data_IF_449528796457
#
_entry.id   IF_449528796457
#
_cell.length_a   1.000
_cell.length_b   1.000
_cell.length_c   1.000
_cell.angle_alpha   90.00
_cell.angle_beta   90.00
_cell.angle_gamma   90.00
#
_symmetry.space_group_name_H-M   'P 1'
#
loop_
_entity.id
_entity.type
_entity.pdbx_description
1 polymer ?
#
# COMPACT_ATOMS: atom_id res chain seq x y z
N UNK A 1 10.75 14.11 -44.18
CA UNK A 1 10.42 12.91 -42.36
C UNK A 1 9.21 13.34 -42.00
N UNK A 2 8.60 12.22 -41.82
CA UNK A 2 6.87 12.66 -41.11
C UNK A 2 6.99 13.29 -40.03
N UNK A 3 6.18 14.31 -40.16
CA UNK A 3 6.18 14.89 -38.52
C UNK A 3 4.31 14.83 -38.43
N UNK A 4 4.96 14.25 -36.75
CA UNK A 4 3.31 14.19 -35.65
C UNK A 4 2.94 15.19 -35.09
N UNK A 5 1.77 15.75 -35.26
CA UNK A 5 1.26 16.88 -34.07
C UNK A 5 1.04 16.30 -33.04
N UNK A 6 1.45 16.02 -31.76
CA UNK A 6 1.03 16.25 -30.74
C UNK A 6 -0.06 16.74 -29.96
N UNK A 7 -1.23 16.00 -29.49
CA UNK A 7 -2.11 16.97 -29.08
C UNK A 7 -2.28 16.65 -27.42
N UNK A 8 -2.72 17.26 -26.69
CA UNK A 8 -3.08 17.07 -25.66
C UNK A 8 -4.75 16.20 -25.59
N UNK A 9 -4.63 15.32 -24.84
CA UNK A 9 -5.45 14.14 -25.07
C UNK A 9 -7.03 14.25 -24.32
N UNK A 10 -8.04 13.51 -24.24
CA UNK A 10 -8.93 13.67 -23.45
C UNK A 10 -8.96 13.55 -21.90
N UNK A 11 -9.00 14.85 -20.77
CA UNK A 11 -8.59 15.18 -19.59
C UNK A 11 -9.68 14.83 -18.72
N UNK A 12 -10.61 14.32 -19.28
CA UNK A 12 -11.88 14.14 -18.52
C UNK A 12 -12.82 15.39 -18.49
N UNK A 13 -13.48 15.26 -17.47
CA UNK A 13 -14.26 16.76 -17.08
C UNK A 13 -13.74 18.16 -16.56
N UNK A 14 -12.34 18.16 -17.32
CA UNK A 14 -11.64 19.71 -16.65
C UNK A 14 -11.77 20.21 -18.43
N UNK A 15 -11.83 21.92 -18.42
CA UNK A 15 -12.00 22.57 -19.87
C UNK A 15 -10.41 22.96 -19.69
N UNK A 16 -9.66 22.86 -19.02
CA UNK A 16 -8.16 23.77 -18.74
C UNK A 16 -7.33 23.02 -17.90
N UNK A 17 -6.12 22.75 -18.13
CA UNK A 17 -5.01 22.29 -17.16
C UNK A 17 -4.01 23.13 -17.31
N UNK A 18 -3.32 23.10 -16.16
CA UNK A 18 -1.70 23.84 -15.84
C UNK A 18 -0.69 23.33 -16.31
N UNK A 19 0.64 23.43 -16.94
CA UNK A 19 2.08 22.45 -17.74
C UNK A 19 2.59 22.77 -16.44
N UNK A 20 2.57 22.12 -15.95
CA UNK A 20 3.40 21.89 -14.28
C UNK A 20 5.46 21.69 -14.89
N UNK A 21 5.14 20.53 -15.34
CA UNK A 21 6.39 19.92 -16.00
C UNK A 21 6.48 19.82 -17.24
N UNK A 22 7.91 19.97 -18.12
CA UNK A 22 8.53 19.64 -19.47
C UNK A 22 9.11 18.51 -19.39
N UNK A 23 9.06 17.26 -19.41
CA UNK A 23 10.30 16.18 -19.32
C UNK A 23 11.27 16.04 -20.60
N UNK A 24 11.07 16.21 -21.77
CA UNK A 24 12.13 16.51 -22.75
C UNK A 24 12.64 17.59 -23.49
N UNK A 25 13.65 17.84 -24.30
CA UNK A 25 14.03 18.92 -24.52
C UNK A 25 13.55 18.52 -26.15
N UNK A 26 14.38 19.33 -27.39
CA UNK A 26 14.42 19.83 -28.74
C UNK A 26 15.19 18.50 -29.00
N UNK A 27 15.20 17.74 -29.69
CA UNK A 27 16.62 16.96 -30.10
C UNK A 27 16.06 16.05 -29.09
N UNK A 28 15.66 15.59 -28.41
CA UNK A 28 15.58 14.10 -27.50
C UNK A 28 14.82 13.05 -28.27
N UNK A 29 15.52 11.63 -28.42
CA UNK A 29 14.84 11.12 -29.14
C UNK A 29 13.96 10.32 -27.99
N UNK A 30 12.54 9.93 -28.07
CA UNK A 30 11.29 9.55 -27.38
C UNK A 30 10.43 8.65 -27.84
N UNK A 31 10.35 7.28 -27.21
CA UNK A 31 9.56 6.10 -26.94
C UNK A 31 8.26 6.10 -27.36
N UNK A 32 7.53 5.42 -27.61
CA UNK A 32 6.09 5.54 -27.85
C UNK A 32 5.84 5.08 -26.28
N UNK A 33 4.89 5.57 -25.87
CA UNK A 33 4.45 5.61 -23.76
C UNK A 33 5.42 6.37 -23.39
N UNK A 34 6.22 7.51 -23.92
CA UNK A 34 7.53 8.04 -22.95
C UNK A 34 6.42 9.58 -22.78
N UNK A 35 6.43 9.86 -21.25
CA UNK A 35 6.11 11.25 -20.49
C UNK A 35 7.01 11.88 -21.68
N UNK A 36 6.12 13.05 -21.90
CA UNK A 36 6.70 14.42 -22.63
C UNK A 36 6.55 15.45 -21.73
N UNK A 37 5.01 15.80 -21.16
CA UNK A 37 4.95 16.87 -19.59
C UNK A 37 3.89 16.56 -18.97
N UNK A 38 4.24 16.27 -17.89
CA UNK A 38 2.96 16.76 -16.91
C UNK A 38 2.52 18.20 -16.51
N UNK A 39 1.14 18.09 -16.73
CA UNK A 39 -0.19 18.71 -16.38
C UNK A 39 -1.06 18.62 -15.24
N UNK A 40 -1.25 19.69 -14.35
CA UNK A 40 -1.97 20.25 -13.26
C UNK A 40 -3.19 20.23 -13.34
N UNK A 41 -4.49 19.61 -12.93
CA UNK A 41 -6.05 20.19 -12.64
C UNK A 41 -5.80 20.38 -11.09
N UNK A 42 -7.34 20.97 -11.12
CA UNK A 42 -7.57 21.41 -9.65
C UNK A 42 -7.24 19.96 -8.59
N UNK A 43 -7.38 18.46 -9.26
CA UNK A 43 -7.96 17.74 -8.41
C UNK A 43 -6.83 16.31 -8.49
N UNK A 44 -5.93 16.40 -10.07
CA UNK A 44 -5.04 15.59 -10.10
C UNK A 44 -3.70 16.10 -11.22
N UNK A 45 -2.15 15.99 -10.95
CA UNK A 45 -1.22 15.37 -11.87
C UNK A 45 -1.43 14.58 -12.91
N UNK A 46 -1.65 14.66 -14.06
CA UNK A 46 -1.30 13.79 -15.36
C UNK A 46 -0.19 13.59 -15.60
N UNK A 47 0.47 12.64 -16.70
CA UNK A 47 1.62 12.81 -17.07
C UNK A 47 0.74 12.47 -19.08
N UNK A 48 1.34 13.11 -19.79
CA UNK A 48 1.33 13.05 -21.22
C UNK A 48 1.92 12.29 -21.90
N UNK A 49 1.69 11.12 -22.61
CA UNK A 49 2.48 10.01 -23.09
C UNK A 49 2.96 10.44 -24.18
N UNK A 50 3.80 10.13 -25.09
CA UNK A 50 4.02 10.29 -26.66
C UNK A 50 3.10 8.86 -27.19
N UNK A 51 2.70 9.48 -28.19
CA UNK A 51 1.79 8.74 -29.31
C UNK A 51 2.70 7.82 -30.17
N UNK A 52 4.19 7.93 -30.20
CA UNK A 52 4.85 7.72 -31.24
C UNK A 52 6.43 8.06 -30.88
N UNK A 53 6.69 6.74 -31.41
CA UNK A 53 8.45 7.02 -31.36
C UNK A 53 9.29 7.91 -32.58
N UNK A 54 9.81 8.75 -32.03
CA UNK A 54 10.75 10.04 -32.83
C UNK A 54 11.56 10.92 -31.90
N UNK A 55 11.88 12.28 -32.62
CA UNK A 55 12.55 12.68 -32.49
C UNK A 55 11.55 14.19 -32.16
N UNK A 56 11.66 15.00 -30.75
CA UNK A 56 11.36 15.95 -30.53
C UNK A 56 12.02 16.91 -31.15
N UNK A 57 11.34 17.88 -32.08
CA UNK A 57 11.77 18.89 -33.33
C UNK A 57 11.05 20.35 -32.53
N UNK A 58 9.80 20.38 -32.09
CA UNK A 58 9.59 21.53 -31.64
C UNK A 58 8.59 21.57 -30.14
N UNK A 59 8.88 22.54 -29.02
CA UNK A 59 8.24 22.16 -27.78
C UNK A 59 7.17 23.91 -28.23
N UNK A 60 6.01 23.30 -27.82
CA UNK A 60 5.25 24.56 -27.90
C UNK A 60 4.24 25.23 -26.87
N UNK A 61 4.66 25.09 -25.63
CA UNK A 61 4.06 24.76 -24.12
C UNK A 61 5.23 24.83 -23.74
N UNK A 62 5.07 25.70 -22.40
CA UNK A 62 5.89 26.45 -21.34
C UNK A 62 5.54 25.82 -20.22
N UNK A 63 6.45 25.95 -18.76
CA UNK A 63 6.05 25.83 -17.41
C UNK A 63 4.81 26.60 -17.22
N UNK A 64 3.68 26.59 -16.63
CA UNK A 64 2.75 27.26 -16.27
C UNK A 64 1.59 27.72 -17.27
N UNK A 65 2.13 27.57 -18.73
CA UNK A 65 0.69 27.18 -19.51
C UNK A 65 -0.26 27.18 -19.56
N UNK A 66 -1.36 27.80 -20.00
CA UNK A 66 -2.87 26.41 -19.82
C UNK A 66 -3.07 26.32 -20.64
N UNK A 67 -3.91 24.54 -21.00
CA UNK A 67 -3.55 23.84 -22.05
C UNK A 67 -5.24 23.34 -21.88
N UNK A 68 -5.88 23.18 -23.09
CA UNK A 68 -7.10 22.18 -22.94
C UNK A 68 -7.13 21.04 -23.82
N UNK A 69 -8.10 20.23 -23.89
CA UNK A 69 -8.32 18.99 -25.24
C UNK A 69 -7.73 19.61 -26.14
N UNK A 70 -7.50 19.00 -27.04
CA UNK A 70 -6.61 19.05 -28.33
C UNK A 70 -5.78 20.07 -28.76
N UNK A 71 -5.48 20.74 -27.68
CA UNK A 71 -4.30 21.67 -27.86
C UNK A 71 -2.83 21.36 -28.07
N UNK A 72 -1.94 21.67 -29.13
CA UNK A 72 -0.74 21.35 -29.59
C UNK A 72 0.22 21.74 -28.68
N UNK A 73 0.93 20.55 -28.24
CA UNK A 73 1.70 20.55 -26.91
C UNK A 73 3.54 20.24 -27.54
N UNK A 74 3.37 19.57 -28.95
CA UNK A 74 4.66 19.36 -29.84
C UNK A 74 4.91 18.97 -30.78
N UNK A 75 5.98 19.16 -31.37
CA UNK A 75 5.86 18.40 -33.03
C UNK A 75 6.86 17.26 -32.94
N UNK A 76 6.55 16.04 -32.63
CA UNK A 76 7.82 14.87 -33.27
C UNK A 76 7.85 14.59 -35.22
N UNK A 77 9.06 14.57 -35.38
CA UNK A 77 9.84 13.71 -36.31
C UNK A 77 9.62 12.33 -35.93
N UNK A 78 9.01 11.47 -37.17
CA UNK A 78 9.23 10.29 -36.88
C UNK A 78 10.58 9.54 -37.72
N UNK A 79 11.23 8.79 -36.96
CA UNK A 79 12.44 7.84 -37.28
C UNK A 79 11.47 7.04 -38.26
N UNK A 80 12.45 7.21 -39.78
CA UNK A 80 12.05 5.99 -40.34
C UNK A 80 13.12 4.98 -39.99
N UNK A 81 12.65 3.50 -40.51
CA UNK A 81 13.19 2.39 -39.81
C UNK A 81 15.37 2.38 -40.88
N UNK A 82 15.43 2.70 -40.70
CA UNK A 82 17.11 2.48 -41.01
C UNK A 82 17.90 1.21 -40.39
N UNK A 83 17.85 0.37 -40.88
CA UNK A 83 18.46 -0.86 -40.79
C UNK A 83 20.04 -0.75 -40.55
N UNK A 84 20.67 -0.48 -40.02
CA UNK A 84 22.55 -0.97 -39.97
C UNK A 84 23.30 -0.85 -38.78
N UNK A 85 23.44 -2.11 -38.84
CA UNK A 85 24.83 -3.31 -37.68
C UNK A 85 25.67 -2.41 -38.46
N UNK A 86 26.80 -2.03 -37.20
CA UNK A 86 27.91 -1.98 -37.12
C UNK A 86 28.91 -1.49 -36.57
N UNK A 87 29.65 -2.30 -35.30
CA UNK A 87 30.67 -1.73 -34.83
C UNK A 87 31.45 -0.96 -35.09
N UNK A 88 32.55 -0.55 -34.17
CA UNK A 88 33.46 -0.23 -33.61
C UNK A 88 34.10 0.62 -33.25
N UNK A 89 34.88 0.97 -31.76
CA UNK A 89 36.16 1.64 -31.48
C UNK A 89 35.97 2.98 -31.22
N UNK A 90 36.25 2.86 -30.29
CA UNK A 90 37.04 4.23 -29.11
C UNK A 90 38.34 5.16 -30.26
N UNK A 91 38.24 6.35 -29.17
CA UNK A 91 39.99 6.86 -29.42
C UNK A 91 39.30 8.25 -28.03
N UNK A 92 39.87 7.56 -27.31
CA UNK A 92 39.97 8.93 -26.09
C UNK A 92 41.00 10.21 -26.40
N UNK A 93 40.45 11.66 -26.36
CA UNK A 93 41.59 12.42 -26.75
C UNK A 93 41.15 13.54 -25.20
N UNK A 94 41.81 13.44 -24.70
CA UNK A 94 42.56 14.41 -22.85
C UNK A 94 42.61 15.76 -23.47
N UNK A 95 41.93 16.75 -23.13
CA UNK A 95 42.77 18.16 -22.92
C UNK A 95 41.80 18.97 -21.49
N UNK A 96 43.06 18.67 -20.59
CA UNK A 96 43.47 19.21 -19.96
C UNK A 96 43.48 20.77 -20.02
N UNK A 97 42.48 21.53 -18.93
CA UNK A 97 43.42 22.91 -18.51
C UNK A 97 42.34 23.61 -17.18
N UNK A 98 43.94 24.06 -16.42
CA UNK A 98 43.62 24.23 -14.97
C UNK A 98 43.36 25.34 -14.58
N UNK A 99 42.90 25.80 -13.68
CA UNK A 99 42.81 27.29 -12.83
C UNK A 99 41.48 27.22 -12.06
N UNK A 100 41.18 27.82 -11.32
CA UNK A 100 41.78 27.98 -9.39
C UNK A 100 41.19 28.18 -8.52
N UNK A 101 41.74 27.55 -7.53
CA UNK A 101 41.52 27.09 -6.33
C UNK A 101 40.44 28.32 -5.16
N UNK A 102 40.07 28.39 -4.54
CA UNK A 102 39.60 28.92 -3.28
C UNK A 102 38.66 27.82 -2.27
N UNK A 103 38.62 27.16 -1.42
CA UNK A 103 38.43 27.94 0.35
C UNK A 103 37.04 26.88 0.24
N UNK A 104 37.59 26.02 0.96
CA UNK A 104 36.73 24.65 1.90
C UNK A 104 37.15 25.10 3.55
N UNK A 105 36.57 25.08 4.33
CA UNK A 105 36.25 24.65 5.52
C UNK A 105 35.57 23.90 5.86
N UNK A 106 35.99 22.80 6.83
CA UNK A 106 35.63 21.90 6.88
C UNK A 106 34.87 21.70 8.25
N UNK A 107 33.73 21.69 8.67
CA UNK A 107 33.04 21.46 10.09
C UNK A 107 33.03 20.15 10.53
N UNK A 108 33.74 19.98 12.05
CA UNK A 108 33.65 19.16 12.23
C UNK A 108 32.35 17.76 12.86
N UNK A 109 32.37 16.76 12.31
CA UNK A 109 31.44 15.92 12.92
C UNK A 109 31.41 15.94 14.43
N UNK A 110 30.25 15.69 15.22
CA UNK A 110 31.05 14.83 16.53
C UNK A 110 30.29 13.74 16.98
N UNK A 111 31.33 13.22 17.46
CA UNK A 111 31.81 11.65 18.13
C UNK A 111 30.40 11.01 18.75
N UNK A 112 30.55 9.71 17.93
CA UNK A 112 29.10 9.16 18.27
C UNK A 112 29.72 8.35 20.20
N UNK A 113 28.82 8.90 21.02
CA UNK A 113 28.53 8.26 22.24
C UNK A 113 28.52 6.72 22.40
N UNK A 114 29.20 5.89 22.96
CA UNK A 114 29.05 3.99 22.82
C UNK A 114 28.11 3.60 23.56
N UNK A 115 27.63 2.77 23.61
CA UNK A 115 26.27 2.11 24.18
C UNK A 115 26.95 1.15 24.58
N UNK A 116 26.12 1.06 25.80
CA UNK A 116 25.95 0.27 27.19
C UNK A 116 25.78 -1.36 26.68
N UNK A 117 26.88 -2.52 27.24
CA UNK A 117 27.49 -3.94 27.27
C UNK A 117 26.06 -4.48 27.93
N UNK A 118 25.21 -5.30 26.95
CA UNK A 118 24.24 -6.35 27.64
C UNK A 118 24.36 -7.55 26.44
N UNK A 119 24.95 -8.46 27.03
CA UNK A 119 24.54 -9.97 26.76
C UNK A 119 25.20 -10.35 25.34
N UNK A 120 26.12 -10.82 25.06
CA UNK A 120 26.45 -11.73 23.91
C UNK A 120 25.73 -13.31 23.76
N UNK A 121 25.06 -13.35 22.73
CA UNK A 121 24.19 -14.66 22.13
C UNK A 121 25.27 -14.84 20.95
N UNK A 122 26.25 -15.28 20.89
CA UNK A 122 26.82 -15.96 19.67
C UNK A 122 25.63 -17.09 18.74
N UNK A 123 25.27 -16.52 17.61
CA UNK A 123 24.96 -17.68 16.37
C UNK A 123 25.58 -16.99 15.43
N UNK A 124 26.39 -18.09 15.29
CA UNK A 124 26.43 -17.83 13.86
C UNK A 124 25.97 -17.65 12.83
N UNK A 125 26.58 -16.62 12.10
CA UNK A 125 25.25 -16.37 10.80
C UNK A 125 26.72 -17.73 9.97
N UNK A 126 26.18 -18.77 9.58
CA UNK A 126 26.41 -19.84 8.39
C UNK A 126 26.18 -19.10 6.77
N UNK A 127 26.73 -18.49 6.34
CA UNK A 127 26.79 -18.13 4.67
C UNK A 127 26.11 -19.64 4.16
N UNK A 128 25.19 -19.82 3.72
CA UNK A 128 24.41 -21.06 2.85
C UNK A 128 25.08 -20.61 1.54
N UNK A 129 25.86 -21.41 1.51
CA UNK A 129 26.36 -21.51 0.24
C UNK A 129 25.79 -22.78 -0.69
N UNK A 130 25.67 -21.79 -1.72
CA UNK A 130 24.26 -22.49 -2.87
C UNK A 130 24.80 -23.76 -3.54
N UNK A 131 24.37 -25.00 -2.50
CA UNK A 131 24.90 -26.12 -3.69
C UNK A 131 23.41 -26.06 -4.75
N UNK A 132 23.83 -26.29 -6.07
CA UNK A 132 23.24 -26.49 -7.15
C UNK A 132 22.30 -28.45 -7.31
N UNK A 133 21.21 -27.98 -6.48
CA UNK A 133 20.51 -29.27 -6.65
C UNK A 133 20.41 -29.22 -7.96
N UNK A 134 20.80 -30.58 -8.29
CA UNK A 134 21.22 -31.43 -9.94
C UNK A 134 19.34 -32.04 -9.54
N UNK A 135 18.35 -30.64 -10.10
CA UNK A 135 17.35 -31.14 -11.36
C UNK A 135 17.44 -31.66 -12.34
N UNK A 136 16.55 -32.61 -12.63
CA UNK A 136 16.41 -33.67 -13.25
C UNK A 136 15.45 -32.68 -14.54
N UNK A 137 15.80 -33.19 -15.26
CA UNK A 137 14.70 -32.16 -16.62
C UNK A 137 13.60 -32.64 -16.43
N UNK A 138 12.54 -32.24 -16.80
CA UNK A 138 11.16 -32.52 -17.04
C UNK A 138 11.13 -33.62 -18.10
N UNK A 139 10.55 -34.62 -18.16
CA UNK A 139 10.12 -36.05 -19.15
C UNK A 139 8.77 -35.64 -18.93
N UNK A 140 8.31 -35.36 -19.98
CA UNK A 140 7.01 -35.11 -20.31
C UNK A 140 6.52 -33.54 -19.69
N UNK A 141 5.76 -32.58 -20.62
CA UNK A 141 5.11 -31.56 -20.37
C UNK A 141 3.75 -32.24 -19.41
N UNK A 142 4.21 -31.43 -17.92
CA UNK A 142 2.89 -31.58 -17.04
C UNK A 142 2.04 -30.63 -17.23
N UNK A 143 1.18 -30.70 -17.98
CA UNK A 143 -0.47 -29.93 -18.43
C UNK A 143 -0.92 -29.64 -16.84
N UNK A 144 -0.15 -28.50 -16.25
CA UNK A 144 -0.48 -26.96 -14.97
C UNK A 144 -2.21 -26.61 -15.61
N UNK A 145 -2.90 -26.72 -14.52
CA UNK A 145 -4.05 -26.19 -14.66
C UNK A 145 -3.70 -24.38 -14.98
N UNK A 146 -2.83 -23.84 -14.96
CA UNK A 146 -2.22 -22.52 -14.95
C UNK A 146 -0.52 -22.06 -15.19
N UNK A 147 -0.33 -21.10 -15.72
CA UNK A 147 0.89 -20.95 -16.02
C UNK A 147 1.59 -20.29 -14.41
N UNK A 148 0.69 -19.13 -14.00
CA UNK A 148 0.61 -18.29 -12.70
C UNK A 148 -0.35 -18.53 -11.71
N UNK A 149 -0.41 -19.27 -10.81
CA UNK A 149 -1.42 -18.97 -9.83
C UNK A 149 -0.81 -17.51 -8.36
N UNK A 150 -1.97 -17.07 -8.59
CA UNK A 150 -1.96 -15.98 -7.45
C UNK A 150 -2.48 -16.28 -6.56
N UNK A 151 -2.09 -16.05 -5.26
CA UNK A 151 -2.82 -16.47 -3.93
C UNK A 151 -3.08 -15.18 -3.18
N UNK A 152 -4.33 -14.77 -3.16
CA UNK A 152 -4.48 -13.46 -2.40
C UNK A 152 -5.41 -12.52 -3.41
N UNK A 153 -6.08 -11.70 -2.61
CA UNK A 153 -6.62 -10.62 -4.16
C UNK A 153 -6.72 -9.02 -3.73
N UNK A 154 -5.31 -8.98 -2.80
CA UNK A 154 -5.36 -7.62 -2.18
C UNK A 154 -4.52 -6.70 -3.55
N UNK A 155 -4.35 -5.30 -3.12
CA UNK A 155 -3.22 -4.63 -4.14
C UNK A 155 -1.95 -5.31 -5.07
N UNK A 156 -1.38 -5.99 -4.43
CA UNK A 156 -0.52 -6.78 -4.74
C UNK A 156 -0.95 -7.87 -5.58
N UNK A 157 -1.65 -8.59 -5.31
CA UNK A 157 -2.41 -9.90 -5.44
C UNK A 157 -2.63 -9.79 -7.48
N UNK A 158 -4.22 -9.00 -7.41
CA UNK A 158 -4.52 -8.92 -8.44
C UNK A 158 -3.34 -7.55 -9.40
N UNK A 159 -2.81 -6.49 -8.78
CA UNK A 159 -1.82 -6.04 -9.33
C UNK A 159 -0.54 -7.26 -10.69
N UNK A 160 -0.81 -8.43 -9.67
CA UNK A 160 0.73 -9.52 -10.06
C UNK A 160 -0.54 -9.94 -11.18
N UNK A 161 -1.69 -10.55 -10.89
CA UNK A 161 -2.32 -11.54 -11.59
C UNK A 161 -2.85 -10.80 -12.92
N UNK A 162 -3.45 -9.20 -13.04
CA UNK A 162 -3.51 -8.47 -14.04
C UNK A 162 -2.02 -8.65 -15.04
N UNK A 163 -1.27 -8.37 -14.70
CA UNK A 163 0.72 -7.83 -14.70
C UNK A 163 0.80 -9.46 -15.88
N UNK A 164 0.79 -10.22 -15.16
CA UNK A 164 0.95 -11.35 -15.58
C UNK A 164 -0.03 -12.01 -17.19
N UNK A 165 -1.35 -11.82 -16.80
CA UNK A 165 -2.51 -11.54 -17.62
C UNK A 165 -2.11 -10.99 -19.23
N UNK A 166 -1.68 -9.62 -19.22
CA UNK A 166 -0.78 -8.96 -19.87
C UNK A 166 -0.15 -9.05 -20.63
N UNK A 167 0.90 -9.91 -19.97
CA UNK A 167 2.03 -10.72 -20.40
C UNK A 167 1.82 -12.03 -21.47
N UNK A 168 0.26 -12.12 -21.43
CA UNK A 168 0.07 -13.79 -22.04
C UNK A 168 0.13 -15.16 -21.22
N UNK A 169 0.23 -15.18 -19.71
CA UNK A 169 0.07 -15.87 -18.89
C UNK A 169 -1.18 -16.76 -19.02
N UNK A 170 -1.44 -17.90 -18.56
CA UNK A 170 -2.76 -18.31 -17.91
C UNK A 170 -2.93 -18.51 -16.63
N UNK A 171 -3.65 -17.34 -16.09
CA UNK A 171 -3.60 -16.98 -14.33
C UNK A 171 -5.12 -17.27 -14.21
N UNK A 172 -4.42 -17.78 -12.75
CA UNK A 172 -5.69 -18.31 -12.03
C UNK A 172 -6.09 -17.34 -10.57
N UNK A 173 -6.41 -16.52 -10.08
CA UNK A 173 -6.74 -15.67 -8.83
C UNK A 173 -7.37 -16.52 -7.64
N UNK A 174 -6.71 -16.99 -6.93
CA UNK A 174 -7.59 -17.27 -5.49
C UNK A 174 -7.74 -16.40 -4.09
N UNK A 175 -9.10 -15.99 -4.09
CA UNK A 175 -9.40 -14.84 -2.94
C UNK A 175 -10.27 -15.62 -1.78
N UNK A 176 -10.62 -15.96 -0.66
CA UNK A 176 -11.25 -16.32 0.66
C UNK A 176 -12.32 -15.30 0.41
N UNK A 177 -12.46 -14.29 -0.02
CA UNK A 177 -13.60 -13.32 0.80
C UNK A 177 -14.42 -13.19 -1.45
N UNK A 178 -15.41 -13.51 -1.22
CA UNK A 178 -16.45 -12.83 -2.44
C UNK A 178 -16.00 -11.85 -3.39
N UNK A 179 -15.48 -10.77 -3.06
CA UNK A 179 -15.19 -9.73 -3.80
C UNK A 179 -13.03 -9.49 -3.88
N UNK A 180 -12.83 -8.98 -4.93
CA UNK A 180 -11.37 -8.82 -5.31
C UNK A 180 -11.02 -7.33 -4.68
N UNK A 181 -9.67 -7.41 -4.01
CA UNK A 181 -9.47 -5.69 -3.39
C UNK A 181 -8.77 -6.14 -2.30
N UNK A 182 -8.93 -7.50 -1.21
CA UNK A 182 -7.96 -7.73 -0.29
C UNK A 182 -8.62 -6.43 0.74
N UNK A 183 -7.55 -6.68 1.73
CA UNK A 183 -8.20 -5.58 3.34
C UNK A 183 -7.94 -4.07 2.50
N UNK A 184 -7.22 -3.82 2.05
CA UNK A 184 -7.29 -1.99 1.31
C UNK A 184 -8.48 -1.56 0.78
N UNK A 185 -9.05 -2.22 -0.12
CA UNK A 185 -10.41 -2.10 -0.78
C UNK A 185 -11.39 -2.48 0.24
N UNK A 186 -11.97 -2.90 0.51
CA UNK A 186 -13.03 -3.62 1.10
C UNK A 186 -12.70 -3.33 2.89
N UNK A 187 -12.05 -3.28 3.78
CA UNK A 187 -11.95 -2.88 4.93
C UNK A 187 -10.69 -2.23 5.33
N UNK A 188 -10.63 -1.09 4.70
CA UNK A 188 -8.92 -0.80 4.91
C UNK A 188 -8.89 0.53 4.46
N UNK A 189 -7.83 0.90 3.26
CA UNK A 189 -7.84 2.04 2.66
C UNK A 189 -8.51 2.66 2.14
N UNK A 190 -9.73 2.22 1.34
CA UNK A 190 -10.61 2.61 0.56
C UNK A 190 -12.13 3.57 1.37
N UNK A 191 -12.24 2.67 2.64
CA UNK A 191 -13.40 2.93 3.06
C UNK A 191 -13.01 3.91 4.59
N UNK A 192 -11.49 3.35 4.74
CA UNK A 192 -10.80 4.96 5.68
C UNK A 192 -11.25 6.18 4.97
N UNK A 193 -10.69 6.65 4.10
CA UNK A 193 -10.28 7.81 3.17
C UNK A 193 -11.64 8.23 2.58
N UNK A 194 -12.33 7.04 2.57
CA UNK A 194 -14.15 7.68 2.26
C UNK A 194 -14.65 8.64 3.59
N UNK A 195 -14.25 7.80 4.89
CA UNK A 195 -15.08 8.67 5.95
C UNK A 195 -13.84 9.36 6.69
N UNK A 196 -12.38 9.65 6.23
CA UNK A 196 -11.73 10.46 6.58
C UNK A 196 -12.05 11.58 5.35
N UNK A 197 -12.68 11.86 4.24
CA UNK A 197 -13.30 12.89 3.78
C UNK A 197 -14.38 13.39 4.38
N UNK A 198 -15.46 12.24 4.81
CA UNK A 198 -16.63 13.28 5.44
C UNK A 198 -16.29 14.08 6.53
N UNK A 199 -15.70 13.35 7.41
CA UNK A 199 -15.02 14.36 8.49
C UNK A 199 -13.73 15.25 8.18
N UNK A 200 -13.53 15.31 7.16
CA UNK A 200 -12.44 16.79 6.74
C UNK A 200 -13.51 17.83 6.17
N UNK A 201 -14.52 17.47 5.28
CA UNK A 201 -15.22 18.20 4.88
C UNK A 201 -16.56 18.75 6.53
N UNK A 202 -16.89 17.94 7.27
CA UNK A 202 -17.71 18.19 8.56
C UNK A 202 -16.58 19.36 9.48
N UNK A 203 -15.41 19.09 9.63
CA UNK A 203 -13.83 20.08 10.30
C UNK A 203 -14.15 21.29 9.63
N UNK A 204 -13.92 21.47 8.03
CA UNK A 204 -13.90 22.49 7.27
C UNK A 204 -14.89 23.35 7.84
N UNK A 205 -16.39 23.13 7.90
CA UNK A 205 -17.28 23.43 7.62
C UNK A 205 -17.38 24.27 9.24
N UNK A 206 -17.29 23.58 10.53
CA UNK A 206 -17.11 24.23 11.32
C UNK A 206 -16.27 25.10 11.76
N UNK A 207 -14.88 24.88 11.02
CA UNK A 207 -13.92 25.96 11.00
C UNK A 207 -14.16 27.37 10.41
N UNK A 208 -14.93 27.34 9.56
CA UNK A 208 -15.41 28.57 8.88
C UNK A 208 -16.17 29.53 9.97
N UNK A 209 -16.72 28.97 11.16
CA UNK A 209 -17.59 29.94 12.11
C UNK A 209 -16.53 30.71 12.46
N UNK A 210 -14.64 30.62 12.68
CA UNK A 210 -13.93 31.84 12.64
C UNK A 210 -14.00 32.80 11.64
N UNK A 211 -14.19 32.60 10.67
CA UNK A 211 -14.87 33.86 9.50
C UNK A 211 -16.08 33.88 9.14
N UNK A 212 -16.54 34.56 10.10
CA UNK A 212 -18.27 34.30 10.36
C UNK A 212 -19.03 33.92 9.78
N UNK A 213 -18.63 32.73 9.08
CA UNK A 213 -20.07 31.57 8.65
C UNK A 213 -20.11 30.57 9.09
N UNK A 214 -21.37 30.74 9.92
CA UNK A 214 -21.60 29.56 10.60
C UNK A 214 -22.77 29.00 9.72
N UNK A 215 -22.38 27.66 10.34
CA UNK A 215 -23.58 26.07 9.95
C UNK A 215 -24.25 25.88 10.68
N UNK A 216 -24.77 24.92 11.03
CA UNK A 216 -25.63 24.22 12.07
C UNK A 216 -24.59 23.73 12.51
N UNK A 217 -25.18 22.61 13.84
CA UNK A 217 -24.13 21.25 14.38
C UNK A 217 -24.90 20.26 13.40
N UNK A 218 -23.61 19.73 13.08
CA UNK A 218 -24.13 18.43 12.18
C UNK A 218 -25.00 17.31 12.61
N UNK A 219 -25.98 16.79 11.66
CA UNK A 219 -26.24 15.95 12.43
C UNK A 219 -26.22 15.02 11.41
N UNK A 220 -25.91 13.55 11.99
CA UNK A 220 -25.15 12.16 11.19
C UNK A 220 -26.41 11.19 11.04
N UNK A 221 -26.54 10.65 9.92
CA UNK A 221 -27.47 9.42 9.75
C UNK A 221 -26.61 8.20 9.87
N UNK A 222 -25.84 7.54 10.58
CA UNK A 222 -24.97 6.66 10.31
C UNK A 222 -25.04 5.27 8.95
N UNK A 223 -26.54 5.11 9.12
CA UNK A 223 -27.27 4.23 7.73
C UNK A 223 -26.64 4.92 6.77
N UNK A 224 -26.68 6.14 6.60
CA UNK A 224 -26.35 6.61 5.17
C UNK A 224 -24.97 6.97 5.04
N UNK A 225 -24.34 7.36 5.68
CA UNK A 225 -23.05 6.94 5.73
C UNK A 225 -22.14 5.58 5.75
N UNK A 226 -22.62 4.76 5.94
CA UNK A 226 -22.42 3.29 5.56
C UNK A 226 -22.59 3.00 4.17
N UNK A 227 -23.71 3.28 3.92
CA UNK A 227 -24.40 3.20 2.42
C UNK A 227 -23.58 3.91 1.38
N UNK A 228 -22.91 5.10 1.47
CA UNK A 228 -22.47 5.84 0.90
C UNK A 228 -20.75 5.36 0.88
N UNK A 229 -20.29 4.77 1.98
CA UNK A 229 -19.25 4.01 2.14
C UNK A 229 -18.62 2.67 1.43
N UNK A 230 -20.05 2.14 1.57
CA UNK A 230 -20.09 0.77 0.52
C UNK A 230 -20.36 1.04 -0.77
N UNK A 231 -20.86 1.75 -1.38
CA UNK A 231 -21.27 2.28 -2.51
C UNK A 231 -19.80 2.61 -2.86
N UNK A 232 -19.21 3.32 -2.39
CA UNK A 232 -17.73 3.59 -2.86
C UNK A 232 -17.11 2.55 -3.01
N UNK A 233 -16.83 1.01 -1.97
CA UNK A 233 -16.37 -0.10 -2.37
C UNK A 233 -16.64 -0.72 -3.18
N UNK A 234 -17.86 -0.63 -3.48
CA UNK A 234 -18.68 -1.60 -4.57
C UNK A 234 -18.30 -1.03 -5.92
N UNK A 235 -17.87 0.32 -6.27
CA UNK A 235 -17.95 0.95 -7.88
C UNK A 235 -16.33 0.78 -7.49
N UNK A 236 -15.55 0.38 -6.62
CA UNK A 236 -13.91 0.20 -7.20
C UNK A 236 -14.11 -1.80 -6.98
N UNK A 237 -14.53 -2.56 -6.53
CA UNK A 237 -14.00 -3.62 -6.73
C UNK A 237 -15.42 -4.19 -7.53
N UNK A 238 -15.62 -3.71 -8.13
CA UNK A 238 -16.60 -4.15 -9.11
C UNK A 238 -15.91 -4.02 -10.59
N UNK A 239 -15.19 -2.74 -10.28
CA UNK A 239 -14.55 -2.17 -11.52
C UNK A 239 -13.15 -3.09 -11.61
N UNK A 240 -12.51 -3.86 -10.33
CA UNK A 240 -11.32 -4.85 -10.21
C UNK A 240 -11.86 -5.99 -11.11
N UNK A 241 -13.41 -6.24 -11.04
CA UNK A 241 -13.74 -7.74 -11.28
C UNK A 241 -14.03 -7.79 -12.60
N UNK A 242 -14.40 -6.66 -13.15
CA UNK A 242 -14.51 -6.32 -14.77
C UNK A 242 -13.18 -6.72 -15.32
N UNK A 243 -12.18 -5.86 -14.60
CA UNK A 243 -10.98 -5.56 -15.33
C UNK A 243 -9.98 -7.07 -15.37
N UNK A 244 -10.80 -7.76 -14.16
CA UNK A 244 -10.35 -9.05 -14.23
C UNK A 244 -10.90 -9.87 -15.74
N UNK A 245 -12.02 -9.73 -16.03
CA UNK A 245 -12.59 -10.53 -16.40
C UNK A 245 -12.19 -10.37 -18.01
N UNK A 246 -11.96 -9.16 -18.21
CA UNK A 246 -11.34 -9.02 -19.57
C UNK A 246 -10.00 -9.29 -19.93
N UNK A 247 -9.05 -9.58 -18.99
CA UNK A 247 -8.00 -10.42 -18.92
C UNK A 247 -7.88 -11.74 -18.99
N UNK A 248 -9.00 -12.50 -18.25
CA UNK A 248 -9.52 -13.62 -19.00
C UNK A 248 -8.83 -14.30 -17.48
N UNK A 249 -8.47 -13.88 -16.36
CA UNK A 249 -7.94 -13.90 -15.50
C UNK A 249 -9.17 -14.96 -14.55
N UNK A 250 -9.09 -15.96 -14.36
CA UNK A 250 -9.31 -17.49 -13.86
C UNK A 250 -9.81 -16.59 -12.63
N UNK A 251 -10.98 -16.58 -11.78
CA UNK A 251 -11.42 -16.00 -10.13
C UNK A 251 -11.54 -17.08 -9.03
N UNK A 252 -10.85 -17.94 -8.37
CA UNK A 252 -11.44 -18.75 -7.77
C UNK A 252 -11.95 -18.43 -5.89
N UNK A 253 -12.63 -18.75 -5.77
CA UNK A 253 -13.00 -18.31 -4.46
C UNK A 253 -12.67 -19.10 -3.26
N UNK A 254 -12.16 -18.96 -2.15
CA UNK A 254 -11.94 -20.23 -1.01
C UNK A 254 -10.26 -19.69 -0.50
N UNK A 255 -9.98 -20.68 0.85
CA UNK A 255 -9.09 -20.82 1.20
C UNK A 255 -8.29 -21.91 0.79
N UNK A 256 -7.03 -21.31 0.21
CA UNK A 256 -5.76 -21.96 -0.26
C UNK A 256 -5.05 -22.53 0.54
N UNK A 257 -4.53 -23.59 0.62
CA UNK A 257 -3.49 -24.19 1.41
C UNK A 257 -2.47 -24.73 0.14
N UNK A 258 -1.25 -24.78 0.61
CA UNK A 258 -0.35 -25.83 -0.48
C UNK A 258 -0.12 -27.31 0.02
N UNK A 259 -0.42 -28.18 -1.00
CA UNK A 259 -0.19 -29.72 -0.72
C UNK A 259 0.84 -30.16 -1.21
N UNK A 260 1.58 -29.21 -2.15
CA UNK A 260 2.99 -29.56 -2.73
C UNK A 260 3.42 -28.63 -3.45
N UNK A 261 4.90 -28.33 -3.63
CA UNK A 261 5.23 -27.40 -4.45
C UNK A 261 4.78 -26.87 -5.86
N UNK A 262 3.78 -27.34 -6.23
CA UNK A 262 3.32 -27.59 -7.56
C UNK A 262 1.61 -27.08 -7.61
N UNK A 263 1.08 -27.71 -6.32
CA UNK A 263 -0.25 -27.88 -6.24
C UNK A 263 -0.75 -27.02 -5.18
N UNK A 264 -1.80 -26.29 -5.22
CA UNK A 264 -2.84 -25.92 -3.90
C UNK A 264 -4.17 -26.54 -3.64
N UNK A 265 -4.70 -27.30 -2.61
CA UNK A 265 -5.83 -26.82 -2.12
C UNK A 265 -6.76 -25.80 -1.50
N UNK A 266 -7.78 -25.38 -2.43
CA UNK A 266 -8.74 -24.53 -2.41
C UNK A 266 -10.12 -24.78 -1.71
N UNK A 267 -9.88 -24.71 -0.87
CA UNK A 267 -11.52 -24.96 0.14
C UNK A 267 -12.89 -23.77 -0.16
N UNK A 268 -13.68 -24.13 -0.61
CA UNK A 268 -14.76 -23.06 -0.85
C UNK A 268 -15.67 -23.27 0.55
N UNK A 269 -16.28 -21.75 1.16
CA UNK A 269 -17.43 -21.64 2.30
C UNK A 269 -17.90 -22.84 1.81
N UNK A 270 -18.59 -23.67 1.37
CA UNK A 270 -19.60 -25.11 0.48
C UNK A 270 -18.81 -26.19 1.03
N UNK A 271 -17.84 -26.68 1.57
CA UNK A 271 -16.68 -27.55 1.53
C UNK A 271 -16.57 -28.69 0.46
N UNK A 272 -16.67 -27.34 -0.66
CA UNK A 272 -16.22 -28.27 -1.41
C UNK A 272 -14.59 -28.13 -2.06
N UNK A 273 -13.65 -28.75 -2.44
CA UNK A 273 -12.45 -28.66 -2.19
C UNK A 273 -11.99 -28.88 -4.03
N UNK A 274 -11.10 -27.63 -4.28
CA UNK A 274 -10.43 -27.87 -5.59
C UNK A 274 -9.06 -27.56 -5.40
N UNK A 275 -8.55 -28.98 -6.26
CA UNK A 275 -6.65 -29.02 -6.33
C UNK A 275 -7.05 -28.55 -7.37
N UNK A 276 -5.54 -26.75 -7.60
CA UNK A 276 -5.01 -26.81 -8.84
C UNK A 276 -3.81 -26.76 -8.77
N UNK A 277 -3.26 -27.26 -9.78
CA UNK A 277 -1.45 -27.52 -10.05
C UNK A 277 -1.40 -26.02 -11.10
N UNK A 278 0.20 -25.57 -10.81
CA UNK A 278 0.47 -24.35 -10.92
C UNK A 278 2.06 -24.40 -11.43
N UNK A 279 1.87 -23.73 -12.94
CA UNK A 279 4.10 -23.93 -13.04
C UNK A 279 5.01 -22.67 -12.18
N UNK A 280 4.05 -21.73 -12.12
CA UNK A 280 4.43 -20.61 -10.88
C UNK A 280 3.86 -20.59 -10.03
N UNK A 281 4.22 -19.60 -8.85
CA UNK A 281 3.13 -19.39 -8.11
C UNK A 281 3.56 -17.86 -7.28
N UNK A 282 2.43 -17.15 -6.98
CA UNK A 282 3.15 -15.78 -6.12
C UNK A 282 1.54 -16.19 -5.04
N UNK A 283 2.54 -15.71 -4.09
CA UNK A 283 1.83 -15.25 -2.47
C UNK A 283 1.51 -13.85 -2.15
N UNK A 284 0.56 -13.44 -1.85
CA UNK A 284 -0.06 -12.48 -2.31
C UNK A 284 -1.33 -12.32 -0.73
N UNK A 285 -1.03 -13.13 0.20
CA UNK A 285 -2.14 -13.70 0.77
C UNK A 285 -1.99 -12.46 2.21
N UNK A 286 -1.41 -11.27 2.16
CA UNK A 286 -1.38 -10.12 3.21
C UNK A 286 -1.50 -10.62 4.36
N UNK A 287 -1.92 -9.72 5.30
CA UNK A 287 -1.93 -9.89 6.72
C UNK A 287 -3.57 -9.70 7.33
N UNK A 288 -2.92 -9.61 8.97
CA UNK A 288 -4.75 -9.58 9.63
C UNK A 288 -4.21 -8.62 10.59
N UNK A 289 -5.25 -8.06 11.45
CA UNK A 289 -5.05 -7.05 12.50
C UNK A 289 -4.84 -8.04 13.70
N UNK A 290 -4.21 -7.72 14.50
CA UNK A 290 -3.43 -8.19 15.57
C UNK A 290 -4.57 -8.00 16.92
N UNK A 291 -5.05 -9.59 17.53
CA UNK A 291 -5.79 -9.63 18.82
C UNK A 291 -5.12 -9.31 19.90
N UNK A 292 -5.36 -8.79 20.75
CA UNK A 292 -4.97 -8.88 21.85
C UNK A 292 -5.88 -9.99 23.30
N UNK A 293 -5.24 -10.85 23.67
CA UNK A 293 -5.78 -11.98 24.08
C UNK A 293 -6.37 -11.89 25.85
N UNK A 294 -6.27 -10.54 25.88
CA UNK A 294 -6.45 -10.21 27.13
C UNK A 294 -8.27 -9.20 27.55
N UNK A 295 -8.50 -8.45 26.05
CA UNK A 295 -9.82 -7.99 25.28
C UNK A 295 -10.53 -9.17 25.64
N UNK A 296 -11.59 -8.27 26.51
CA UNK A 296 -13.01 -9.56 26.20
C UNK A 296 -13.33 -9.63 24.43
N UNK A 297 -14.02 -10.57 24.88
CA UNK A 297 -15.18 -10.88 23.49
C UNK A 297 -16.33 -10.20 23.69
N UNK A 298 -16.30 -8.93 23.49
CA UNK A 298 -17.57 -7.95 23.46
C UNK A 298 -17.85 -7.12 22.21
N UNK A 299 -18.84 -6.68 21.52
CA UNK A 299 -19.20 -6.09 20.54
C UNK A 299 -18.74 -4.95 20.70
N UNK A 300 -17.98 -3.95 21.41
CA UNK A 300 -17.99 -2.68 21.91
C UNK A 300 -15.97 -2.83 21.93
N UNK A 301 -15.80 -4.20 21.48
CA UNK A 301 -14.21 -4.13 21.42
C UNK A 301 -13.76 -4.70 19.70
N UNK A 302 -13.58 -3.62 19.43
CA UNK A 302 -13.36 -3.89 17.99
C UNK A 302 -12.16 -3.52 17.65
N UNK A 303 -11.65 -4.22 16.36
CA UNK A 303 -10.54 -3.77 15.43
C UNK A 303 -10.96 -2.99 14.22
N UNK A 304 -9.91 -2.85 12.96
CA UNK A 304 -9.92 -1.56 12.47
C UNK A 304 -11.17 -2.04 11.14
N UNK A 305 -11.51 -3.42 11.01
CA UNK A 305 -12.51 -3.60 10.68
C UNK A 305 -13.86 -3.60 11.35
N UNK A 306 -14.22 -3.61 12.47
CA UNK A 306 -14.82 -3.51 12.95
C UNK A 306 -15.30 -1.89 13.45
N UNK A 307 -14.23 -1.30 13.97
CA UNK A 307 -14.60 0.58 13.41
C UNK A 307 -14.72 0.88 12.52
N UNK A 308 -14.42 0.40 11.03
CA UNK A 308 -15.08 1.00 9.84
C UNK A 308 -16.22 0.72 9.12
N UNK A 309 -16.95 -0.01 9.67
CA UNK A 309 -18.41 -0.32 10.25
C UNK A 309 -19.30 0.41 10.57
N UNK A 310 -18.72 1.21 11.50
CA UNK A 310 -19.58 2.52 12.27
C UNK A 310 -20.72 1.82 13.04
N UNK A 311 -20.63 1.26 13.94
CA UNK A 311 -21.30 0.25 14.53
C UNK A 311 -22.44 1.19 15.63
N UNK A 312 -21.97 2.39 15.82
CA UNK A 312 -22.32 3.17 16.93
C UNK A 312 -21.11 4.70 17.07
N UNK A 313 -22.17 6.19 17.09
CA UNK A 313 -20.66 6.91 17.36
C UNK A 313 -21.38 6.90 19.16
N UNK A 314 -19.89 6.63 20.21
CA UNK A 314 -19.95 6.56 21.18
C UNK A 314 -19.17 8.11 22.07
N UNK A 315 -20.03 8.18 23.65
CA UNK A 315 -19.96 9.08 23.76
C UNK A 315 -18.01 9.15 24.07
N UNK A 316 -17.55 8.01 24.62
CA UNK A 316 -16.29 7.86 24.59
C UNK A 316 -15.83 6.86 24.44
N UNK A 317 -14.45 6.86 23.60
CA UNK A 317 -13.95 6.07 22.92
C UNK A 317 -12.04 5.55 23.23
N UNK A 318 -11.57 4.43 23.82
CA UNK A 318 -10.45 4.50 23.78
C UNK A 318 -9.64 3.92 22.23
N UNK A 319 -8.97 4.09 22.02
CA UNK A 319 -7.77 3.95 20.77
C UNK A 319 -6.62 2.88 21.45
N UNK A 320 -6.59 1.86 21.65
CA UNK A 320 -5.06 0.92 21.82
C UNK A 320 -4.32 1.22 20.35
N UNK A 321 -2.81 1.44 20.80
CA UNK A 321 -2.40 1.59 19.48
C UNK A 321 -2.47 2.95 18.84
N UNK A 322 -1.06 3.98 18.90
CA UNK A 322 -1.02 5.49 18.32
C UNK A 322 -0.57 5.18 17.31
N UNK A 323 -0.76 3.93 16.45
CA UNK A 323 -0.24 4.11 15.11
C UNK A 323 -1.01 4.95 13.94
N UNK A 324 -1.45 5.02 12.67
CA UNK A 324 -1.51 5.12 11.86
C UNK A 324 -3.29 5.33 11.39
N UNK A 325 -3.34 4.10 11.87
CA UNK A 325 -4.89 3.27 11.40
C UNK A 325 -5.74 3.31 12.52
N UNK A 326 -5.38 3.41 13.92
CA UNK A 326 -5.99 4.20 15.51
C UNK A 326 -6.38 5.66 15.00
N UNK A 327 -4.97 5.93 14.49
CA UNK A 327 -5.58 7.95 14.54
C UNK A 327 -6.57 8.47 13.29
N UNK A 328 -6.33 7.55 12.21
CA UNK A 328 -7.42 7.88 11.18
C UNK A 328 -8.68 7.61 11.84
N UNK A 329 -8.86 6.31 12.43
CA UNK A 329 -10.06 6.17 13.16
C UNK A 329 -10.63 6.91 13.87
N UNK A 330 -9.61 7.34 15.20
CA UNK A 330 -9.96 8.39 15.89
C UNK A 330 -10.29 9.40 15.70
N UNK A 331 -9.96 10.10 14.06
CA UNK A 331 -10.39 11.58 13.44
C UNK A 331 -11.43 11.28 12.99
N UNK A 332 -12.05 10.45 12.38
CA UNK A 332 -13.34 10.17 11.89
C UNK A 332 -14.30 9.50 12.98
N UNK A 333 -14.26 9.09 14.38
CA UNK A 333 -14.80 9.20 15.15
C UNK A 333 -14.77 10.57 15.93
N UNK A 334 -13.73 11.35 16.16
CA UNK A 334 -13.79 12.79 16.80
C UNK A 334 -15.06 13.64 16.14
N UNK A 335 -14.84 13.42 14.51
CA UNK A 335 -15.27 14.25 13.70
C UNK A 335 -16.91 13.93 13.58
N UNK A 336 -17.52 12.82 14.37
CA UNK A 336 -18.50 12.68 14.22
C UNK A 336 -18.99 12.57 15.25
N UNK A 337 -18.48 13.18 16.83
CA UNK A 337 -18.49 13.70 18.03
C UNK A 337 -17.84 12.70 19.38
N UNK A 338 -17.52 11.86 18.99
CA UNK A 338 -16.90 11.22 20.44
C UNK A 338 -15.62 11.78 20.20
N UNK A 339 -15.47 11.64 22.24
CA UNK A 339 -14.30 11.87 22.75
C UNK A 339 -13.68 11.01 22.75
N UNK A 340 -11.90 11.28 22.21
CA UNK A 340 -11.05 10.30 22.56
C UNK A 340 -9.87 9.97 23.42
N UNK A 341 -9.59 9.30 23.87
CA UNK A 341 -7.85 8.95 24.70
C UNK A 341 -7.67 8.07 23.82
N UNK A 342 -6.26 8.05 23.65
CA UNK A 342 -5.63 7.57 23.01
C UNK A 342 -3.94 6.52 24.15
N UNK A 343 -3.80 5.17 23.57
CA UNK A 343 -2.68 4.52 24.86
C UNK A 343 -1.57 3.82 23.72
N UNK A 344 -0.60 4.15 23.65
CA UNK A 344 0.85 4.25 22.60
C UNK A 344 1.97 3.32 24.00
N UNK A 345 2.26 2.13 23.70
CA UNK A 345 3.40 2.03 24.89
C UNK A 345 4.78 2.59 24.30
N UNK A 346 4.67 2.57 23.40
CA UNK A 346 5.85 3.61 23.11
C UNK A 346 5.80 5.18 23.66
N UNK A 347 7.25 5.67 22.63
CA UNK A 347 7.20 7.29 22.95
C UNK A 347 6.74 7.95 22.55
N UNK A 348 6.15 7.62 21.44
CA UNK A 348 5.28 8.72 20.48
C UNK A 348 4.71 8.05 19.56
N UNK A 349 3.46 8.64 19.07
CA UNK A 349 2.99 8.42 17.92
C UNK A 349 3.47 7.72 16.87
N UNK A 350 2.96 7.50 16.07
CA UNK A 350 3.18 7.06 14.61
C UNK A 350 4.40 6.39 14.31
N UNK A 351 4.93 5.66 15.21
CA UNK A 351 6.38 5.60 15.45
C UNK A 351 7.67 5.05 14.10
N UNK A 352 6.79 4.80 12.62
CA UNK A 352 7.58 4.96 11.37
C UNK A 352 7.43 5.83 10.99
N UNK A 353 6.96 7.23 10.93
CA UNK A 353 6.90 8.22 10.80
C UNK A 353 8.33 9.28 11.05
N UNK A 354 8.55 10.01 10.22
CA UNK A 354 9.20 11.62 10.53
C UNK A 354 8.99 12.41 11.73
N UNK A 355 9.18 12.16 12.84
CA UNK A 355 9.12 13.11 13.96
C UNK A 355 9.29 14.33 13.82
N UNK A 356 9.48 14.97 13.29
CA UNK A 356 8.78 16.64 12.50
C UNK A 356 7.36 16.85 12.36
N UNK A 357 7.49 15.66 11.22
CA UNK A 357 5.77 15.64 10.75
C UNK A 357 5.01 15.07 11.41
N UNK A 358 5.25 14.32 12.25
CA UNK A 358 4.22 13.61 13.43
C UNK A 358 3.84 15.07 14.59
N UNK A 359 4.70 15.52 14.91
CA UNK A 359 4.97 17.37 15.77
C UNK A 359 3.37 17.65 15.01
N UNK A 360 4.11 18.05 13.78
CA UNK A 360 2.72 18.92 13.51
C UNK A 360 1.42 18.07 13.03
N UNK A 361 1.31 17.02 12.58
CA UNK A 361 -0.02 16.25 12.66
C UNK A 361 -0.46 16.38 14.54
N UNK A 362 0.36 16.27 15.43
CA UNK A 362 -0.24 16.29 16.72
C UNK A 362 -0.76 17.99 16.81
N UNK A 363 0.07 19.10 16.66
CA UNK A 363 -0.38 20.10 16.81
C UNK A 363 -1.76 20.31 15.89
N UNK A 364 -2.44 19.46 15.40
CA UNK A 364 -3.02 20.34 14.10
C UNK A 364 -4.42 19.14 14.90
N UNK A 365 -4.28 18.09 15.18
CA UNK A 365 -5.32 17.22 16.06
C UNK A 365 -5.53 16.75 17.74
N UNK A 366 -4.35 17.66 18.23
CA UNK A 366 -4.35 17.32 19.58
C UNK A 366 -5.86 17.83 20.29
N UNK A 367 -6.44 18.90 19.99
CA UNK A 367 -8.07 18.85 19.96
C UNK A 367 -9.22 17.75 20.00
N UNK A 368 -8.77 16.75 19.19
CA UNK A 368 -9.43 15.67 19.64
C UNK A 368 -9.49 14.83 20.23
N UNK A 369 -8.56 14.73 21.30
CA UNK A 369 -7.90 14.14 22.00
C UNK A 369 -8.45 14.27 23.60
N UNK A 370 -9.13 13.67 24.56
CA UNK A 370 -8.70 14.32 25.97
C UNK A 370 -7.44 13.60 26.58
N UNK A 371 -7.03 12.33 26.17
CA UNK A 371 -5.62 11.87 26.44
C UNK A 371 -4.78 10.87 25.71
N UNK A 372 -3.36 11.61 25.79
CA UNK A 372 -2.66 10.64 24.84
C UNK A 372 -1.84 10.57 25.58
N UNK A 373 -1.94 9.07 26.03
CA UNK A 373 -1.20 7.96 27.13
C UNK A 373 -0.08 7.38 26.49
N UNK A 374 1.20 7.76 26.38
CA UNK A 374 2.54 7.47 25.89
C UNK A 374 3.50 6.66 26.66
N UNK A 375 3.99 6.01 26.59
CA UNK A 375 5.00 4.78 27.44
C UNK A 375 4.02 4.24 28.15
N UNK A 376 2.56 3.96 27.55
CA UNK A 376 1.86 3.39 28.62
C UNK A 376 1.14 1.88 28.16
N UNK A 377 1.53 0.81 28.94
CA UNK A 377 0.92 -0.36 28.34
C UNK A 377 -0.77 -0.62 28.88
N UNK A 378 -1.44 -1.22 28.23
CA UNK A 378 -2.50 -1.71 28.36
C UNK A 378 -2.31 -3.50 29.25
N UNK A 379 -2.94 -3.50 30.30
CA UNK A 379 -2.43 -4.49 30.85
C UNK A 379 -3.60 -5.39 31.32
N UNK A 380 -5.17 -4.77 30.72
CA UNK A 380 -6.04 -5.68 30.86
C UNK A 380 -7.68 -5.10 30.63
N UNK A 381 -8.75 -5.77 30.27
CA UNK A 381 -9.38 -4.90 29.86
C UNK A 381 -11.05 -6.28 30.49
N UNK A 382 -12.26 -5.35 30.99
CA UNK A 382 -13.54 -6.15 31.41
C UNK A 382 -14.30 -5.38 30.55
N UNK A 383 -15.36 -6.45 30.44
CA UNK A 383 -16.63 -6.09 30.21
C UNK A 383 -17.50 -5.83 31.23
N UNK A 384 -18.07 -4.44 31.02
CA UNK A 384 -19.33 -3.91 32.58
C UNK A 384 -20.27 -3.73 31.57
N UNK A 385 -21.61 -3.50 32.32
CA UNK A 385 -22.67 -3.24 31.90
C UNK A 385 -22.70 -2.09 32.00
N UNK A 386 -21.72 -0.96 32.29
CA UNK A 386 -21.74 0.12 32.34
C UNK A 386 -20.68 1.10 31.15
N UNK A 387 -19.65 -0.01 30.38
CA UNK A 387 -18.54 0.00 29.38
C UNK A 387 -17.59 -1.10 29.38
N UNK A 388 -16.77 -0.80 29.27
CA UNK A 388 -15.36 -1.47 29.13
C UNK A 388 -14.44 -1.10 29.88
N UNK A 389 -13.88 -1.47 30.82
CA UNK A 389 -13.08 -0.83 32.12
C UNK A 389 -11.85 -1.89 31.73
N UNK A 390 -10.80 -0.73 31.39
CA UNK A 390 -9.36 -1.29 31.00
C UNK A 390 -8.92 -0.23 32.02
N UNK A 391 -7.41 -1.31 32.33
CA UNK A 391 -6.65 -1.35 32.90
C UNK A 391 -5.16 -0.99 32.39
N UNK A 392 -4.52 0.37 32.43
CA UNK A 392 -3.33 0.61 32.16
C UNK A 392 -1.63 0.82 33.60
N UNK A 393 -0.89 0.47 32.67
CA UNK A 393 0.38 0.64 33.54
C UNK A 393 1.04 1.33 32.80
N UNK A 394 1.65 2.78 33.56
CA UNK A 394 2.93 3.68 33.00
C UNK A 394 4.44 3.40 32.82
N UNK A 395 5.30 4.11 32.72
CA UNK A 395 6.61 3.61 33.08
C UNK A 395 7.25 3.24 34.19
N UNK A 396 6.66 4.19 35.13
CA UNK A 396 6.80 3.76 36.43
C UNK A 396 6.34 2.89 37.01
N UNK A 397 5.06 1.84 36.31
CA UNK A 397 4.67 0.89 36.93
C UNK A 397 3.40 1.56 37.87
N UNK A 398 2.91 2.53 37.96
CA UNK A 398 1.92 3.01 38.30
C UNK A 398 0.70 2.47 37.43
N UNK A 399 -0.39 1.72 38.24
CA UNK A 399 -1.34 1.64 37.66
C UNK A 399 -2.94 2.28 37.95
N UNK A 400 -3.32 2.52 36.56
CA UNK A 400 -4.91 3.35 36.34
C UNK A 400 -5.82 2.56 35.82
N UNK A 401 -7.27 3.25 36.38
CA UNK A 401 -8.12 2.19 35.46
C UNK A 401 -9.23 3.29 34.63
N UNK A 402 -9.93 2.48 33.73
CA UNK A 402 -10.91 4.11 33.05
C UNK A 402 -11.97 3.03 32.04
N UNK A 403 -13.53 3.54 32.40
CA UNK A 403 -14.15 3.26 31.94
C UNK A 403 -14.59 3.75 30.26
N UNK A 404 -14.92 2.61 28.96
CA UNK A 404 -14.89 3.80 27.75
C UNK A 404 -16.38 2.69 26.98
N UNK A 405 -16.94 3.25 26.36
CA UNK A 405 -18.44 3.14 25.27
C UNK A 405 -17.72 2.24 24.33
N UNK A 406 -16.76 2.16 23.88
CA UNK A 406 -16.21 1.47 22.61
C UNK A 406 -14.92 1.59 22.63
N UNK A 407 -14.01 0.75 22.49
CA UNK A 407 -12.33 0.42 22.39
C UNK A 407 -12.00 -0.50 21.11
N UNK A 408 -11.16 0.37 20.54
CA UNK A 408 -10.34 0.33 19.17
C UNK A 408 -8.85 -0.47 19.47
N UNK A 409 -8.82 -1.95 19.01
CA UNK A 409 -7.66 -2.04 19.23
C UNK A 409 -6.71 -2.45 18.08
N UNK A 410 -5.97 -1.58 17.59
CA UNK A 410 -5.19 -0.98 16.32
C UNK A 410 -3.47 -1.37 16.69
N UNK A 411 -2.74 -2.36 17.40
CA UNK A 411 -1.78 -2.32 17.88
C UNK A 411 -0.50 -2.98 16.62
N UNK A 412 -1.19 -3.28 15.69
CA UNK A 412 -0.27 -3.48 14.47
C UNK A 412 -0.95 -4.56 13.44
N UNK A 413 -0.48 -5.25 12.70
CA UNK A 413 -0.82 -6.40 11.67
C UNK A 413 0.38 -7.50 11.56
N UNK A 414 -0.36 -8.71 11.80
CA UNK A 414 0.57 -9.88 11.21
C UNK A 414 0.48 -10.62 9.74
N UNK A 415 1.56 -10.83 9.59
CA UNK A 415 1.17 -11.71 7.97
C UNK A 415 0.51 -13.00 8.10
N UNK A 416 0.04 -13.43 6.79
CA UNK A 416 -1.10 -14.82 6.98
C UNK A 416 -0.37 -15.78 6.66
N UNK A 417 1.37 -15.90 6.61
CA UNK A 417 2.04 -17.29 6.01
C UNK A 417 1.96 -18.45 6.71
N UNK A 418 1.44 -18.22 8.46
CA UNK A 418 1.29 -19.48 8.62
C UNK A 418 -0.67 -20.04 8.42
N UNK A 419 -1.20 -19.17 7.80
CA UNK A 419 -2.11 -20.24 7.27
C UNK A 419 -2.76 -21.01 5.98
N UNK A 420 -1.19 -20.95 5.06
CA UNK A 420 -0.77 -21.13 4.02
C UNK A 420 -0.40 -23.07 3.39
N UNK A 421 -0.46 -23.55 4.84
CA UNK A 421 0.22 -24.73 4.31
C UNK A 421 1.86 -24.62 4.02
N UNK A 422 2.86 -23.64 4.14
CA UNK A 422 3.84 -23.18 3.38
C UNK A 422 5.09 -24.59 3.69
N UNK A 423 4.76 -25.50 4.58
CA UNK A 423 5.89 -26.83 4.79
C UNK A 423 5.61 -27.93 3.58
N UNK A 424 4.57 -28.02 3.18
CA UNK A 424 4.00 -28.77 2.05
C UNK A 424 4.46 -28.05 0.93
N UNK A 425 4.57 -27.00 0.86
CA UNK A 425 5.31 -26.44 -0.30
C UNK A 425 6.73 -26.24 0.06
N UNK A 426 7.50 -26.82 0.93
CA UNK A 426 8.91 -26.35 1.46
C UNK A 426 9.36 -25.11 1.46
N UNK A 427 8.33 -23.78 1.23
CA UNK A 427 8.91 -22.50 1.57
C UNK A 427 9.11 -21.97 2.82
N UNK A 428 10.30 -20.97 3.30
CA UNK A 428 10.48 -21.02 4.48
C UNK A 428 9.87 -19.41 4.81
N UNK A 429 9.88 -19.58 6.10
CA UNK A 429 9.19 -18.22 6.64
C UNK A 429 9.35 -18.35 8.06
N UNK A 430 9.13 -17.38 8.40
CA UNK A 430 9.66 -16.86 10.51
C UNK A 430 8.71 -17.16 11.45
N UNK A 431 9.01 -17.06 12.25
CA UNK A 431 8.07 -17.38 13.60
C UNK A 431 6.59 -16.62 13.86
N UNK A 432 6.95 -15.17 12.92
CA UNK A 432 5.22 -14.52 12.94
C UNK A 432 4.72 -14.63 11.81
N UNK A 433 5.41 -15.81 10.81
CA UNK A 433 4.82 -15.57 9.33
C UNK A 433 5.21 -14.98 8.37
N UNK A 434 5.96 -14.00 8.11
CA UNK A 434 6.84 -13.93 7.24
C UNK A 434 7.37 -14.62 6.30
N UNK A 435 7.26 -14.55 4.86
CA UNK A 435 8.23 -15.18 3.91
C UNK A 435 9.58 -14.17 3.32
N UNK A 436 11.09 -14.64 3.80
CA UNK A 436 12.07 -14.21 3.18
C UNK A 436 11.91 -14.61 1.87
N UNK A 437 12.20 -13.32 1.39
CA UNK A 437 12.15 -13.10 -0.69
C UNK A 437 13.77 -12.83 -0.72
N UNK A 438 14.59 -12.75 -1.91
CA UNK A 438 15.11 -11.98 -2.63
C UNK A 438 14.60 -10.55 -3.43
N UNK A 439 15.45 -9.56 -4.07
CA UNK A 439 15.77 -8.76 -5.00
C UNK A 439 14.70 -8.99 -6.06
N UNK A 440 14.21 -10.09 -6.41
CA UNK A 440 12.63 -10.30 -7.41
C UNK A 440 11.66 -11.11 -6.87
N UNK A 441 11.89 -10.81 -5.52
CA UNK A 441 10.28 -11.48 -4.77
C UNK A 441 10.70 -12.91 -5.22
N UNK A 442 11.31 -13.66 -5.18
CA UNK A 442 11.75 -14.93 -5.14
C UNK A 442 11.71 -15.61 -3.76
N UNK A 443 10.72 -16.72 -2.96
CA UNK A 443 11.44 -17.62 -1.79
C UNK A 443 12.58 -18.09 -2.40
N UNK A 444 12.84 -19.15 -1.02
CA UNK A 444 13.78 -20.19 -1.54
C UNK A 444 13.47 -21.10 -2.80
N UNK A 445 12.06 -21.29 -2.92
CA UNK A 445 11.43 -21.98 -3.93
C UNK A 445 11.34 -20.95 -5.36
N UNK A 446 12.32 -21.35 -6.07
CA UNK A 446 12.49 -20.61 -7.37
C UNK A 446 11.60 -20.38 -7.97
N UNK A 447 10.46 -20.94 -8.32
CA UNK A 447 8.86 -20.93 -8.88
C UNK A 447 8.23 -20.36 -7.91
N UNK A 448 8.25 -20.05 -6.84
CA UNK A 448 6.77 -19.95 -5.98
C UNK A 448 8.08 -17.97 -5.11
N UNK A 449 6.86 -17.03 -5.34
CA UNK A 449 7.53 -15.92 -5.23
C UNK A 449 6.44 -15.64 -4.20
N UNK A 450 6.65 -14.35 -3.47
CA UNK A 450 5.95 -13.53 -2.49
C UNK A 450 5.87 -12.01 -2.01
N UNK A 451 4.45 -11.65 -2.04
CA UNK A 451 4.84 -10.06 -2.17
C UNK A 451 3.76 -9.36 -1.36
N UNK A 452 4.16 -8.03 -0.78
CA UNK A 452 3.15 -7.38 -0.34
C UNK A 452 3.75 -7.84 1.63
N UNK A 453 2.64 -7.63 2.28
CA UNK A 453 2.05 -7.60 3.65
C UNK A 453 2.89 -8.98 4.25
N UNK A 454 2.87 -9.69 3.47
CA UNK A 454 3.50 -10.95 4.04
C UNK A 454 5.25 -11.49 3.82
N UNK A 455 5.84 -9.93 3.18
CA UNK A 455 7.06 -10.64 3.03
C UNK A 455 8.21 -9.12 3.92
N UNK A 456 7.33 -8.73 4.69
CA UNK A 456 7.59 -7.62 5.72
C UNK A 456 6.96 -6.50 5.71
N UNK A 457 8.13 -5.46 6.12
CA UNK A 457 7.58 -4.00 7.01
C UNK A 457 8.23 -3.01 5.18
N UNK A 458 7.41 -2.04 5.03
CA UNK A 458 6.32 -1.23 5.41
C UNK A 458 4.94 -2.14 5.13
N UNK A 459 4.11 -2.68 5.94
CA UNK A 459 2.68 -2.71 5.30
C UNK A 459 2.02 -2.18 4.17
N UNK A 460 2.53 -1.43 3.30
CA UNK A 460 1.44 -0.92 2.64
C UNK A 460 1.39 -1.32 0.86
N UNK A 461 0.04 -0.77 0.79
CA UNK A 461 -0.50 -1.66 -0.77
C UNK A 461 0.11 -0.90 -1.79
N UNK A 462 0.83 0.24 -1.50
CA UNK A 462 1.70 0.72 -3.25
C UNK A 462 2.74 0.09 -2.71
N UNK A 463 3.75 -0.58 -2.06
CA UNK A 463 4.89 -1.42 -1.75
C UNK A 463 4.35 -2.68 -2.56
N UNK A 464 3.31 -3.44 -2.14
CA UNK A 464 2.92 -4.40 -2.74
C UNK A 464 2.33 -4.52 -4.30
N UNK A 465 2.03 -3.16 -4.65
CA UNK A 465 1.80 -3.02 -5.93
C UNK A 465 3.31 -3.33 -6.87
N UNK A 466 4.33 -1.97 -6.43
CA UNK A 466 5.58 -2.44 -6.97
C UNK A 466 6.52 -3.68 -6.84
N UNK A 467 6.33 -4.60 -5.89
CA UNK A 467 6.92 -6.22 -5.80
C UNK A 467 5.51 -6.40 -6.74
N UNK A 468 4.16 -6.55 -7.18
CA UNK A 468 3.95 -7.29 -7.60
C UNK A 468 4.36 -7.36 -9.19
N UNK A 469 4.70 -5.74 -10.17
CA UNK A 469 5.43 -5.86 -11.02
C UNK A 469 6.68 -6.76 -11.46
N UNK A 470 7.64 -6.58 -9.94
CA UNK A 470 8.74 -7.19 -10.18
C UNK A 470 8.37 -8.80 -10.15
N UNK A 471 7.53 -9.39 -9.40
CA UNK A 471 7.11 -11.15 -9.66
C UNK A 471 6.53 -11.71 -10.65
N UNK A 472 5.78 -10.55 -11.11
CA UNK A 472 5.02 -11.19 -12.54
C UNK A 472 5.82 -11.18 -14.04
#
# INVERSE_FOLDING_TARGET
>A
MATVDIKLPNIGDFSEVGVIEVLVAIGDHVKHEQSLITVESDKASMEIPSPAEGVIDQILVKLGDKVSEGSLIMRLNLASPTVSASAAQATATTTTTTAAAQGSVPVSAPAATAPLSGGQVTRSAQAFEHQPSSQRPPTKADHFDCDLLVIGAGPGGYSAAFRAADLGMKVILVERYASLGGVCLNVGCIPSKALLHVAAVSDEAQRLAKHGIKFGKPEFELDGLRDWKQSVIKKLTGGLASMAKARKVEHVQGDAKFVNPHAIEVDDQLGSKRLISFSKAIIAAGSEAIHLPFLPKDPRVVNSTGALELPVIPERMLIIGGGIIGLEMGTVYSSLGARLDVVEMLDGLMPGADRDLVKVWQQFNSHRFDQIMLKTKTIGASATSDGILVKFEDSLGKQSEKSYDFVLCSVGRRPNGMKLGLDSAMVNYDERGFIPVDGQMRTNQSHIFAIGDIVGQPMLAHKAVHEAHVAA
#
